data_IF_858748412843
#
_entry.id   IF_858748412843
#
_cell.length_a   1.000
_cell.length_b   1.000
_cell.length_c   1.000
_cell.angle_alpha   90.00
_cell.angle_beta   90.00
_cell.angle_gamma   90.00
#
_symmetry.space_group_name_H-M   'P 1'
#
loop_
_entity.id
_entity.type
_entity.pdbx_description
1 polymer ?
#
# COMPACT_ATOMS: atom_id res chain seq x y z
N UNK A 1 8.21 -16.45 -11.35
CA UNK A 1 8.93 -16.43 -11.75
C UNK A 1 8.88 -14.49 -12.24
N UNK A 2 7.85 -13.67 -11.44
CA UNK A 2 8.19 -12.64 -11.83
C UNK A 2 8.43 -11.41 -10.52
N UNK A 3 8.41 -11.81 -9.29
CA UNK A 3 8.87 -11.75 -8.26
C UNK A 3 10.54 -11.57 -8.36
N UNK A 4 11.24 -12.39 -8.86
CA UNK A 4 12.38 -11.40 -8.99
C UNK A 4 13.28 -10.63 -9.53
N UNK A 5 12.67 -10.71 -10.84
CA UNK A 5 12.66 -9.14 -12.04
C UNK A 5 12.05 -7.70 -10.83
N UNK A 6 11.05 -7.95 -10.41
CA UNK A 6 10.52 -6.48 -9.55
C UNK A 6 11.65 -6.18 -8.22
N UNK A 7 12.15 -7.28 -7.62
CA UNK A 7 13.01 -7.21 -6.60
C UNK A 7 14.45 -6.56 -6.93
N UNK A 8 15.06 -7.30 -8.22
CA UNK A 8 16.40 -6.97 -8.77
C UNK A 8 15.91 -5.02 -9.16
N UNK A 9 15.17 -5.06 -9.90
CA UNK A 9 14.70 -4.12 -10.21
C UNK A 9 14.65 -2.50 -9.15
N UNK A 10 13.86 -2.88 -8.04
CA UNK A 10 13.68 -2.21 -7.06
C UNK A 10 15.09 -2.11 -6.11
N UNK A 11 15.99 -3.34 -5.79
CA UNK A 11 17.17 -3.04 -5.54
C UNK A 11 18.31 -2.20 -6.33
N UNK A 12 18.23 -1.97 -7.32
CA UNK A 12 18.61 -1.26 -8.60
C UNK A 12 18.36 -0.11 -8.18
N UNK A 13 17.23 0.42 -8.25
CA UNK A 13 16.50 1.78 -7.73
C UNK A 13 17.43 1.86 -6.61
N UNK A 14 17.03 1.42 -5.24
CA UNK A 14 17.31 1.84 -4.14
C UNK A 14 18.88 2.01 -4.19
N UNK A 15 19.81 0.93 -5.07
CA UNK A 15 21.36 1.77 -4.80
C UNK A 15 21.56 2.79 -5.79
N UNK A 16 21.01 3.08 -6.80
CA UNK A 16 21.34 4.23 -7.87
C UNK A 16 20.87 5.31 -6.80
N UNK A 17 19.60 5.52 -6.11
CA UNK A 17 19.29 6.26 -5.29
C UNK A 17 20.55 6.74 -3.87
N UNK A 18 20.80 5.47 -3.11
CA UNK A 18 22.00 5.38 -2.68
C UNK A 18 23.51 5.67 -2.48
N UNK A 19 23.60 5.43 -3.54
CA UNK A 19 25.17 5.34 -3.94
C UNK A 19 25.41 6.27 -5.06
N UNK A 20 24.43 6.56 -6.16
CA UNK A 20 25.07 7.40 -7.49
C UNK A 20 24.71 8.79 -7.01
N UNK A 21 23.64 8.91 -5.82
CA UNK A 21 23.07 10.29 -5.98
C UNK A 21 22.54 11.20 -7.19
N UNK A 22 21.88 9.93 -7.96
CA UNK A 22 21.37 10.10 -9.41
C UNK A 22 20.08 10.86 -8.42
N UNK A 23 19.87 12.32 -10.12
CA UNK A 23 19.39 13.25 -9.71
C UNK A 23 17.69 12.80 -10.17
N UNK A 24 16.57 12.72 -9.35
CA UNK A 24 15.37 11.76 -9.24
C UNK A 24 14.82 12.63 -11.13
N UNK A 25 15.12 13.97 -11.48
CA UNK A 25 15.22 14.33 -12.38
C UNK A 25 15.70 14.01 -13.90
N UNK A 26 16.76 13.06 -13.75
CA UNK A 26 17.42 12.54 -14.94
C UNK A 26 16.54 11.57 -15.63
N UNK A 27 16.48 11.14 -16.84
CA UNK A 27 15.87 10.37 -17.72
C UNK A 27 15.98 8.71 -17.44
N UNK A 28 16.90 8.38 -17.03
CA UNK A 28 17.42 7.28 -16.48
C UNK A 28 16.89 6.95 -15.06
N UNK A 29 16.91 7.70 -14.25
CA UNK A 29 16.21 7.13 -13.26
C UNK A 29 14.77 7.10 -13.29
N UNK A 30 13.99 8.63 -14.11
CA UNK A 30 12.56 8.24 -14.63
C UNK A 30 12.70 7.08 -15.33
N UNK A 31 13.03 6.37 -16.37
CA UNK A 31 12.55 5.27 -16.91
C UNK A 31 13.10 4.10 -16.22
N UNK A 32 14.11 4.04 -15.17
CA UNK A 32 14.38 2.64 -13.49
C UNK A 32 13.01 2.80 -13.14
N UNK A 33 12.44 4.25 -12.27
CA UNK A 33 11.13 4.25 -11.90
C UNK A 33 9.96 3.44 -12.27
N UNK A 34 9.82 4.27 -14.20
CA UNK A 34 8.80 3.63 -14.39
C UNK A 34 9.14 2.01 -14.84
N UNK A 35 9.78 1.23 -15.33
CA UNK A 35 9.96 -0.67 -15.18
C UNK A 35 10.12 -1.08 -13.73
N UNK A 36 10.37 -0.25 -12.53
CA UNK A 36 9.90 -0.68 -11.25
C UNK A 36 8.68 -0.62 -10.98
N UNK A 37 7.48 0.17 -11.61
CA UNK A 37 6.00 0.15 -11.60
C UNK A 37 5.76 -0.34 -12.33
N UNK A 38 5.48 -1.19 -13.14
CA UNK A 38 5.21 -2.19 -14.60
C UNK A 38 5.79 -3.28 -13.56
N UNK A 39 6.76 -3.62 -13.51
CA UNK A 39 7.62 -4.99 -12.57
C UNK A 39 6.27 -4.89 -11.58
N UNK A 40 6.07 -4.10 -10.60
CA UNK A 40 5.66 -4.32 -9.25
C UNK A 40 4.12 -4.67 -10.12
N UNK A 41 3.65 -3.82 -11.01
CA UNK A 41 2.14 -4.45 -11.61
C UNK A 41 1.87 -5.78 -11.93
N UNK A 42 2.88 -6.13 -13.05
CA UNK A 42 2.59 -7.71 -13.21
C UNK A 42 2.76 -8.33 -12.27
N UNK A 43 3.87 -8.14 -10.71
CA UNK A 43 3.74 -9.30 -9.88
C UNK A 43 3.05 -9.43 -8.88
N UNK A 44 2.05 -8.01 -8.91
CA UNK A 44 0.61 -7.86 -8.10
C UNK A 44 -0.12 -8.49 -8.57
N UNK A 45 -0.34 -8.06 -9.85
CA UNK A 45 -0.95 -9.04 -11.05
C UNK A 45 -1.07 -10.49 -10.54
N UNK A 46 -0.04 -11.36 -10.87
CA UNK A 46 0.26 -12.63 -10.67
C UNK A 46 -0.20 -13.64 -9.11
N UNK A 47 0.22 -12.23 -8.19
CA UNK A 47 -0.22 -12.63 -6.90
C UNK A 47 -1.36 -12.72 -6.36
N UNK A 48 -2.96 -11.25 -7.03
CA UNK A 48 -3.75 -11.59 -6.95
C UNK A 48 -4.70 -12.96 -7.56
N UNK A 49 -3.94 -13.46 -8.76
CA UNK A 49 -4.16 -14.41 -9.62
C UNK A 49 -4.05 -15.96 -8.59
N UNK A 50 -2.60 -15.60 -8.23
CA UNK A 50 -2.59 -17.02 -7.77
C UNK A 50 -3.48 -17.00 -6.07
N UNK A 51 -3.81 -15.89 -5.50
CA UNK A 51 -4.71 -16.03 -4.47
C UNK A 51 -6.00 -15.99 -4.56
N UNK A 52 -6.29 -15.40 -5.86
CA UNK A 52 -7.92 -16.13 -6.06
C UNK A 52 -8.05 -17.39 -6.38
N UNK A 53 -7.06 -18.43 -6.65
CA UNK A 53 -7.11 -19.48 -6.41
C UNK A 53 -6.73 -20.89 -5.19
N UNK A 54 -6.87 -20.14 -4.02
CA UNK A 54 -5.99 -20.15 -2.99
C UNK A 54 -7.52 -20.54 -1.79
N UNK A 55 -6.90 -21.23 -0.76
CA UNK A 55 -7.42 -20.85 0.45
C UNK A 55 -7.86 -19.20 1.33
N UNK A 56 -6.73 -18.47 0.63
CA UNK A 56 -7.14 -17.07 1.06
C UNK A 56 -8.00 -16.60 0.02
N UNK A 57 -8.78 -16.46 -0.74
CA UNK A 57 -9.74 -16.04 -1.22
C UNK A 57 -10.94 -15.25 -0.52
N UNK A 58 -11.62 -16.90 0.23
CA UNK A 58 -12.59 -16.59 1.08
C UNK A 58 -12.29 -15.06 2.06
N UNK A 59 -10.65 -15.36 2.66
CA UNK A 59 -10.88 -14.20 3.21
C UNK A 59 -10.74 -12.54 2.76
N UNK A 60 -10.11 -12.47 1.37
CA UNK A 60 -9.78 -11.44 0.18
C UNK A 60 -11.19 -10.93 0.05
N UNK A 61 -12.30 -12.06 -0.66
CA UNK A 61 -13.69 -11.13 -0.43
C UNK A 61 -14.63 -10.95 0.89
N UNK A 62 -14.01 -11.01 2.12
CA UNK A 62 -14.50 -10.74 3.36
C UNK A 62 -13.81 -8.90 3.54
N UNK A 63 -12.49 -9.01 2.78
CA UNK A 63 -12.29 -7.55 3.08
C UNK A 63 -12.59 -6.43 1.71
N UNK A 64 -12.65 -6.87 0.56
CA UNK A 64 -12.71 -6.56 -0.69
C UNK A 64 -14.02 -5.03 -0.17
N UNK A 65 -14.99 -5.06 0.46
CA UNK A 65 -15.81 -3.98 0.04
C UNK A 65 -15.21 -2.78 0.91
N UNK A 66 -14.22 -3.12 1.37
CA UNK A 66 -13.55 -1.98 2.24
C UNK A 66 -12.17 -1.32 1.15
N UNK A 67 -12.13 -2.33 0.23
CA UNK A 67 -10.95 -1.65 -1.32
C UNK A 67 -10.80 -0.62 -1.35
N UNK A 68 -12.44 0.01 -1.52
CA UNK A 68 -12.44 1.21 -1.92
C UNK A 68 -12.61 2.69 -1.21
N UNK A 69 -12.89 1.77 -0.09
CA UNK A 69 -12.48 2.85 1.18
C UNK A 69 -11.11 2.94 1.32
N UNK A 70 -10.31 1.65 1.26
CA UNK A 70 -9.15 1.85 1.33
C UNK A 70 -8.51 3.07 0.36
N UNK A 71 -8.57 2.95 -0.98
CA UNK A 71 -8.39 3.59 -1.89
C UNK A 71 -8.26 5.23 -1.61
N UNK A 72 -10.00 5.51 -1.47
CA UNK A 72 -10.74 7.07 -0.73
C UNK A 72 -9.46 7.99 0.13
N UNK A 73 -9.51 7.06 1.50
CA UNK A 73 -8.81 6.80 2.73
C UNK A 73 -7.30 6.96 2.70
N UNK A 74 -6.82 6.12 2.29
CA UNK A 74 -5.59 5.81 2.47
C UNK A 74 -4.50 7.10 2.28
N UNK A 75 -4.11 8.05 1.33
CA UNK A 75 -3.81 9.22 1.50
C UNK A 75 -3.92 10.49 2.35
N UNK A 76 -5.01 10.11 3.01
CA UNK A 76 -5.38 11.16 4.21
C UNK A 76 -4.83 10.06 5.69
N UNK A 77 -4.71 8.80 5.33
CA UNK A 77 -4.57 8.15 6.81
C UNK A 77 -2.75 8.29 6.67
N UNK A 78 -2.23 8.29 5.66
CA UNK A 78 -0.75 8.50 5.55
C UNK A 78 -0.60 9.62 5.85
N UNK A 79 -1.31 10.54 5.30
CA UNK A 79 -0.69 12.05 5.84
C UNK A 79 -1.13 12.26 7.40
N UNK A 80 -2.27 12.21 7.77
CA UNK A 80 -2.75 12.04 9.17
C UNK A 80 -1.60 11.21 9.69
N UNK A 81 -1.53 10.15 9.64
CA UNK A 81 -0.69 9.68 10.90
C UNK A 81 0.82 9.74 10.28
N UNK A 82 1.46 10.04 9.72
CA UNK A 82 3.02 10.28 9.07
C UNK A 82 3.55 11.06 10.48
N UNK A 83 3.19 12.57 10.71
CA UNK A 83 3.69 12.48 11.97
C UNK A 83 3.82 11.84 12.73
N UNK A 84 2.70 11.03 13.35
CA UNK A 84 3.10 10.03 14.70
C UNK A 84 3.93 9.29 14.20
N UNK A 85 3.84 8.45 12.92
CA UNK A 85 4.82 7.30 13.08
C UNK A 85 6.34 7.84 12.66
N UNK A 86 6.56 8.90 12.21
CA UNK A 86 7.46 9.18 11.85
C UNK A 86 8.03 9.54 13.48
N UNK A 87 7.71 10.23 14.54
CA UNK A 87 8.06 10.33 15.40
C UNK A 87 8.41 8.62 16.25
N UNK A 88 8.19 7.90 16.10
CA UNK A 88 7.73 6.37 16.87
C UNK A 88 8.88 5.65 15.98
N UNK A 89 9.15 5.61 14.54
CA UNK A 89 10.19 4.92 13.60
C UNK A 89 11.13 5.57 13.13
N UNK A 90 11.29 7.01 13.60
CA UNK A 90 12.01 7.81 12.84
C UNK A 90 11.89 8.50 11.52
N UNK A 91 12.38 9.15 11.58
CA UNK A 91 13.11 9.85 9.76
C UNK A 91 13.58 9.06 8.91
N UNK A 92 13.95 9.55 7.63
CA UNK A 92 14.68 8.46 6.32
C UNK A 92 16.51 8.82 6.82
N UNK A 93 16.47 7.64 6.64
CA UNK A 93 18.05 7.03 6.96
C UNK A 93 17.71 6.91 8.41
N UNK A 94 16.80 6.87 9.51
CA UNK A 94 16.94 6.37 11.14
C UNK A 94 17.04 4.51 10.55
N UNK A 95 17.57 4.08 11.78
CA UNK A 95 17.97 1.99 11.49
C UNK A 95 16.15 1.22 11.69
N UNK A 96 15.16 2.53 12.13
CA UNK A 96 13.69 1.74 12.16
C UNK A 96 12.64 1.94 10.79
N UNK A 97 13.33 3.01 9.63
CA UNK A 97 13.01 3.27 8.53
C UNK A 97 12.30 2.14 7.81
N UNK A 98 13.40 1.35 7.45
CA UNK A 98 12.81 0.28 7.01
C UNK A 98 11.81 -0.79 7.42
N UNK A 99 11.69 -1.15 8.75
CA UNK A 99 10.76 -1.43 9.64
C UNK A 99 9.17 -0.65 9.59
N UNK A 100 9.41 0.79 9.24
CA UNK A 100 8.43 1.51 9.25
C UNK A 100 7.56 1.69 7.64
N UNK A 101 8.81 1.47 6.68
CA UNK A 101 8.29 1.05 5.20
C UNK A 101 7.50 -0.31 5.25
N UNK A 102 8.19 -2.10 5.96
CA UNK A 102 7.53 -3.03 5.69
C UNK A 102 6.07 -2.80 6.35
N UNK A 103 6.07 -1.84 7.48
CA UNK A 103 4.89 -2.28 8.15
C UNK A 103 3.65 -1.00 7.55
N UNK A 104 3.86 0.06 7.50
CA UNK A 104 3.12 0.81 6.43
C UNK A 104 1.53 0.32 6.03
N UNK A 105 1.95 -0.32 5.13
CA UNK A 105 0.66 -1.13 4.30
C UNK A 105 -0.04 -1.70 5.61
N UNK A 106 0.37 -2.34 6.63
CA UNK A 106 -0.60 -3.06 6.90
C UNK A 106 -1.00 -2.26 7.97
N UNK A 107 -0.35 -1.18 8.78
CA UNK A 107 -1.03 -0.28 9.73
C UNK A 107 -1.94 0.17 8.88
N UNK A 108 -1.93 0.92 7.77
CA UNK A 108 -3.19 1.74 6.71
C UNK A 108 -4.23 0.71 6.52
N UNK A 109 -4.22 -0.61 6.25
CA UNK A 109 -4.92 -1.45 6.42
C UNK A 109 -5.78 -1.81 7.43
N UNK A 110 -5.10 -2.14 8.29
CA UNK A 110 -5.55 -2.12 9.43
C UNK A 110 -6.64 -1.23 10.15
N UNK A 111 -6.02 0.20 10.26
CA UNK A 111 -6.81 1.45 10.32
C UNK A 111 -7.73 1.40 9.15
N UNK A 112 -8.03 1.29 8.12
CA UNK A 112 -9.15 1.52 7.16
C UNK A 112 -10.53 0.22 7.26
N UNK A 113 -10.13 -0.97 8.00
CA UNK A 113 -10.84 -1.85 8.32
C UNK A 113 -11.48 -1.50 9.65
N UNK A 114 -10.85 -0.70 10.50
CA UNK A 114 -11.19 -0.78 12.04
C UNK A 114 -12.00 1.05 11.80
N UNK A 115 -11.80 1.64 11.25
CA UNK A 115 -12.44 2.83 10.62
C UNK A 115 -13.83 2.40 9.70
N UNK A 116 -13.59 1.98 8.64
CA UNK A 116 -14.61 1.45 8.05
C UNK A 116 -15.74 0.70 8.65
N UNK A 117 -15.66 -0.58 9.80
CA UNK A 117 -16.71 -0.72 10.94
C UNK A 117 -17.32 0.49 11.65
N UNK A 118 -16.11 1.00 12.24
CA UNK A 118 -16.54 1.94 13.31
C UNK A 118 -17.82 3.06 12.50
N UNK A 119 -17.73 3.37 11.34
CA UNK A 119 -18.10 4.13 10.34
C UNK A 119 -19.73 3.42 10.15
N UNK A 120 -19.62 1.86 9.38
CA UNK A 120 -20.68 1.39 9.15
C UNK A 120 -21.56 1.63 10.31
N UNK A 121 -21.00 1.15 11.44
CA UNK A 121 -21.96 0.78 13.03
C UNK A 121 -22.53 2.58 13.70
N UNK A 122 -21.65 3.69 13.27
CA UNK A 122 -22.00 4.95 13.69
C UNK A 122 -22.98 6.15 13.08
N UNK A 123 -22.21 5.39 11.51
CA UNK A 123 -23.44 6.42 10.57
C UNK A 123 -23.23 5.67 9.06
N UNK A 124 -24.16 4.65 9.09
CA UNK A 124 -24.72 3.30 8.27
C UNK A 124 -24.85 4.58 6.96
N UNK A 125 -25.13 6.02 6.73
CA UNK A 125 -25.62 6.66 5.56
C UNK A 125 -24.31 6.79 4.91
N UNK A 126 -23.64 7.96 5.67
CA UNK A 126 -22.02 8.11 5.06
C UNK A 126 -21.14 6.85 4.88
N UNK A 127 -21.42 5.80 5.73
CA UNK A 127 -20.69 4.59 5.36
C UNK A 127 -20.73 4.01 3.43
N UNK A 128 -21.80 3.75 3.36
CA UNK A 128 -22.65 3.44 2.12
C UNK A 128 -22.09 4.50 1.13
N UNK A 129 -22.05 5.94 1.12
CA UNK A 129 -21.20 6.79 0.12
C UNK A 129 -19.90 6.52 0.04
N UNK A 130 -19.44 6.70 1.45
CA UNK A 130 -17.76 6.81 0.98
C UNK A 130 -17.07 5.14 0.66
N UNK A 131 -18.56 4.33 0.79
CA UNK A 131 -17.93 3.08 0.60
C UNK A 131 -18.41 2.46 -1.19
N UNK A 132 -18.73 3.35 -1.70
CA UNK A 132 -19.67 3.45 -3.15
C UNK A 132 -20.79 2.14 -3.03
N UNK A 133 -21.30 1.99 -1.80
CA UNK A 133 -22.40 0.94 -1.55
C UNK A 133 -22.26 -0.24 -1.30
N UNK A 134 -20.46 -0.32 -0.83
CA UNK A 134 -19.97 -1.72 -0.95
C UNK A 134 -20.32 -1.83 0.89
N UNK A 135 -20.03 -1.21 1.72
CA UNK A 135 -20.38 -1.41 2.98
C UNK A 135 -21.79 -0.91 3.28
N UNK A 136 -22.26 -1.96 3.99
CA UNK A 136 -23.43 -2.39 4.24
C UNK A 136 -23.76 -3.02 5.87
N UNK A 137 -24.43 -2.36 6.56
CA UNK A 137 -24.81 -2.86 7.98
C UNK A 137 -25.74 -4.28 7.75
N UNK A 138 -24.69 -5.20 7.65
CA UNK A 138 -24.96 -6.74 8.18
C UNK A 138 -25.90 -7.23 9.19
#
# INVERSE_FOLDING_TARGET
>A
MTVLPFAGLTCLQLYSALRLGTDPATPEAAALDLAVRVAAAVTYWRVAWALSDSPARTFLLRIEPFAFFLFCSHLILIWLGGPVLGALFGKLGSPLYPLYLLTQPLIVLLAVILLGTLLVRAAPGPARVLSGGRLTAR
#
